data_IF_977727306659
#
_entry.id   IF_977727306659
#
_cell.length_a   1.000
_cell.length_b   1.000
_cell.length_c   1.000
_cell.angle_alpha   90.00
_cell.angle_beta   90.00
_cell.angle_gamma   90.00
#
_symmetry.space_group_name_H-M   'P 1'
#
loop_
_entity.id
_entity.type
_entity.pdbx_description
1 polymer ?
#
# COMPACT_ATOMS: atom_id res chain seq x y z
N UNK A 1 -10.46 22.87 9.89
CA UNK A 1 -10.14 21.57 10.93
C UNK A 1 -8.90 21.87 11.94
N UNK A 2 -8.94 22.18 13.36
CA UNK A 2 -7.49 22.07 13.72
C UNK A 2 -7.05 21.12 13.70
N UNK A 3 -5.37 20.79 13.12
CA UNK A 3 -4.63 19.75 13.47
C UNK A 3 -3.40 20.32 14.32
N UNK A 4 -2.67 19.13 15.28
CA UNK A 4 -1.43 19.60 16.40
C UNK A 4 -0.54 18.39 16.23
N UNK A 5 0.39 18.75 16.47
CA UNK A 5 1.70 18.25 16.78
C UNK A 5 2.18 18.44 18.13
N UNK A 6 2.81 17.68 19.12
CA UNK A 6 3.58 18.41 19.96
C UNK A 6 4.03 20.01 19.99
N UNK A 7 4.57 20.46 18.82
CA UNK A 7 5.47 21.57 18.15
C UNK A 7 4.60 22.45 17.56
N UNK A 8 3.25 22.32 16.62
CA UNK A 8 2.43 22.79 16.00
C UNK A 8 1.17 22.50 16.36
N UNK A 9 0.30 23.89 15.94
CA UNK A 9 -0.96 23.63 15.81
C UNK A 9 -1.19 24.65 14.42
N UNK A 10 -2.18 23.76 13.43
CA UNK A 10 -2.50 24.87 12.45
C UNK A 10 -4.03 24.60 11.95
N UNK A 11 -4.77 25.31 11.31
CA UNK A 11 -6.27 25.17 10.64
C UNK A 11 -5.90 24.82 9.37
N UNK A 12 -6.95 24.39 9.13
CA UNK A 12 -6.71 23.77 7.59
C UNK A 12 -7.89 23.86 7.19
N UNK A 13 -8.43 24.23 6.26
CA UNK A 13 -10.00 24.28 4.99
C UNK A 13 -10.28 22.78 4.73
N UNK A 14 -11.31 22.31 4.78
CA UNK A 14 -11.71 21.04 4.30
C UNK A 14 -12.32 21.14 3.15
N UNK A 15 -12.00 20.45 1.89
CA UNK A 15 -12.90 20.28 0.56
C UNK A 15 -13.68 19.31 0.98
N UNK A 16 -15.29 18.47 0.63
CA UNK A 16 -16.11 18.06 0.09
C UNK A 16 -15.67 16.29 0.64
N UNK A 17 -14.58 16.14 -0.66
CA UNK A 17 -14.23 14.76 -0.78
C UNK A 17 -13.82 14.34 0.67
N UNK A 18 -12.71 15.42 1.64
CA UNK A 18 -12.12 15.41 3.11
C UNK A 18 -12.83 14.84 4.13
N UNK A 19 -14.13 15.69 4.25
CA UNK A 19 -15.06 15.73 5.08
C UNK A 19 -15.91 14.48 5.08
N UNK A 20 -16.07 13.79 3.58
CA UNK A 20 -16.69 12.76 3.63
C UNK A 20 -15.96 11.71 4.53
N UNK A 21 -14.28 11.25 3.52
CA UNK A 21 -13.60 10.69 4.05
C UNK A 21 -13.57 10.50 5.57
N UNK A 22 -13.28 11.84 6.87
CA UNK A 22 -12.89 11.81 7.82
C UNK A 22 -15.18 11.47 8.74
N UNK A 23 -15.83 11.59 8.14
CA UNK A 23 -16.99 11.02 8.49
C UNK A 23 -17.14 9.53 8.40
N UNK A 24 -16.84 9.03 6.99
CA UNK A 24 -16.21 8.00 7.24
C UNK A 24 -16.04 6.72 8.00
N UNK A 25 -14.51 7.12 8.17
CA UNK A 25 -13.48 7.06 9.18
C UNK A 25 -13.91 7.06 10.61
N UNK A 26 -15.46 7.85 11.10
CA UNK A 26 -15.73 8.17 12.30
C UNK A 26 -14.66 9.08 12.49
N UNK A 27 -14.00 10.15 12.32
CA UNK A 27 -12.77 10.59 13.42
C UNK A 27 -13.39 11.97 13.74
N UNK A 28 -13.10 11.65 15.17
CA UNK A 28 -13.52 12.49 16.51
C UNK A 28 -12.56 13.49 16.93
N UNK A 29 -12.41 14.51 17.45
CA UNK A 29 -11.74 15.78 18.55
C UNK A 29 -10.67 14.35 19.50
N UNK A 30 -9.70 14.76 19.63
CA UNK A 30 -8.53 13.89 20.13
C UNK A 30 -8.50 12.31 19.07
N UNK A 31 -8.96 11.86 18.41
CA UNK A 31 -8.21 10.96 17.75
C UNK A 31 -6.96 11.35 16.99
N UNK A 32 -6.30 10.70 16.75
CA UNK A 32 -4.72 10.86 16.26
C UNK A 32 -5.27 9.67 14.15
N UNK A 33 -4.66 11.17 13.55
CA UNK A 33 -5.46 10.65 12.12
C UNK A 33 -3.83 10.59 11.01
N UNK A 34 -3.63 10.12 10.09
CA UNK A 34 -2.94 10.19 9.09
C UNK A 34 -3.72 10.15 8.12
N UNK A 35 -3.43 11.53 6.99
CA UNK A 35 -3.83 12.15 5.79
C UNK A 35 -2.81 12.05 4.92
N UNK A 36 -2.80 11.11 3.76
CA UNK A 36 -2.20 11.20 2.63
C UNK A 36 -2.75 11.93 1.86
N UNK A 37 -1.82 13.57 1.12
CA UNK A 37 -2.28 13.98 0.62
C UNK A 37 -2.84 14.19 -0.79
N UNK A 38 -1.91 13.04 -1.68
CA UNK A 38 -1.97 12.49 -2.64
C UNK A 38 -3.34 11.64 -2.75
N UNK A 39 -3.55 11.08 -2.38
CA UNK A 39 -4.72 9.74 -2.44
C UNK A 39 -5.94 10.44 -1.84
N UNK A 40 -5.49 11.61 -1.05
CA UNK A 40 -6.71 11.88 0.58
C UNK A 40 -7.06 11.02 1.29
N UNK A 41 -6.06 9.67 1.22
CA UNK A 41 -6.67 8.48 2.08
C UNK A 41 -6.06 9.19 4.08
N UNK A 42 -7.53 9.36 4.41
CA UNK A 42 -7.66 8.93 6.01
C UNK A 42 -7.79 7.66 6.64
N UNK A 43 -6.74 7.71 7.84
CA UNK A 43 -6.44 6.59 8.33
C UNK A 43 -6.43 7.03 9.61
N UNK A 44 -7.05 6.24 10.93
CA UNK A 44 -7.41 6.53 11.80
C UNK A 44 -6.31 5.49 12.53
N UNK A 45 -4.87 6.09 13.24
CA UNK A 45 -4.04 5.57 14.07
C UNK A 45 -4.41 5.22 15.52
N UNK A 46 -5.19 6.21 15.96
CA UNK A 46 -5.89 6.01 17.70
C UNK A 46 -6.59 7.14 18.31
N UNK A 47 -6.30 6.98 19.69
CA UNK A 47 -6.53 8.13 20.15
C UNK A 47 -5.24 8.85 20.91
N UNK A 48 -5.73 9.77 21.21
CA UNK A 48 -4.53 10.87 22.35
C UNK A 48 -4.71 10.53 23.81
N UNK A 49 -3.62 9.87 24.14
CA UNK A 49 -3.55 10.13 25.67
C UNK A 49 -4.42 11.17 26.68
N UNK A 50 -3.86 12.29 25.92
CA UNK A 50 -5.02 13.33 26.61
C UNK A 50 -6.43 13.42 27.02
N UNK A 51 -7.27 12.92 26.08
CA UNK A 51 -8.30 12.19 26.36
C UNK A 51 -8.66 11.09 26.99
N UNK A 52 -7.48 10.71 27.33
CA UNK A 52 -7.50 9.19 27.61
C UNK A 52 -9.15 8.90 29.31
N UNK A 53 -9.00 10.16 29.64
CA UNK A 53 -9.52 10.20 31.15
C UNK A 53 -11.19 10.51 30.86
N UNK A 54 -11.84 10.83 29.70
CA UNK A 54 -13.09 11.29 29.62
C UNK A 54 -14.03 10.37 29.24
N UNK A 55 -13.54 9.09 29.10
CA UNK A 55 -14.54 7.43 28.81
C UNK A 55 -13.93 6.44 29.17
N UNK A 56 -14.64 6.65 30.61
CA UNK A 56 -14.35 4.82 31.48
C UNK A 56 -15.04 3.84 30.40
N UNK A 57 -15.68 4.36 29.53
CA UNK A 57 -16.24 3.07 28.46
C UNK A 57 -15.89 2.88 27.58
N UNK A 58 -14.41 2.84 27.16
CA UNK A 58 -13.82 3.06 25.79
C UNK A 58 -14.06 1.51 25.21
N UNK A 59 -14.28 0.88 24.34
CA UNK A 59 -14.44 -0.33 23.90
C UNK A 59 -13.01 -1.20 23.43
N UNK A 60 -12.95 -2.05 23.79
CA UNK A 60 -11.68 -3.14 23.65
C UNK A 60 -10.91 -3.02 22.87
N UNK A 61 -11.66 -2.19 21.70
CA UNK A 61 -10.53 -1.73 20.04
C UNK A 61 -9.78 -0.62 19.99
N UNK A 62 -10.13 -0.06 21.07
CA UNK A 62 -9.45 1.55 21.22
C UNK A 62 -7.73 1.67 21.49
N UNK A 63 -7.21 1.91 20.30
CA UNK A 63 -5.93 1.97 20.53
C UNK A 63 -5.14 3.23 20.89
N UNK A 64 -4.68 3.47 21.91
CA UNK A 64 -4.18 4.82 22.85
C UNK A 64 -2.48 4.98 22.01
N UNK A 65 -2.86 6.16 21.32
CA UNK A 65 -1.44 6.60 21.08
C UNK A 65 -0.61 7.98 21.24
N UNK A 66 0.36 8.38 21.63
CA UNK A 66 0.92 9.53 21.80
C UNK A 66 1.02 10.39 20.54
N UNK A 67 0.99 11.93 20.99
CA UNK A 67 0.66 13.06 20.04
C UNK A 67 1.65 12.77 19.41
N UNK A 68 1.40 12.96 17.87
CA UNK A 68 2.88 12.70 16.80
C UNK A 68 4.05 14.28 17.14
N UNK A 69 5.00 13.77 17.44
CA UNK A 69 6.42 15.06 17.42
C UNK A 69 6.33 15.61 15.90
N UNK A 70 7.28 16.98 15.99
CA UNK A 70 7.73 17.63 14.92
C UNK A 70 6.49 17.80 13.98
N UNK A 71 6.62 18.35 12.75
CA UNK A 71 5.62 19.07 11.40
C UNK A 71 4.72 18.33 11.06
N UNK A 72 3.43 18.88 10.96
CA UNK A 72 2.39 18.20 10.82
C UNK A 72 2.53 17.83 9.05
N UNK A 73 3.21 18.01 8.59
CA UNK A 73 3.37 17.64 7.10
C UNK A 73 4.51 17.36 7.17
N UNK A 74 4.81 16.08 6.31
CA UNK A 74 6.14 14.65 6.20
C UNK A 74 5.96 14.66 5.19
N UNK A 75 7.32 14.58 3.98
CA UNK A 75 7.15 13.97 2.63
C UNK A 75 7.65 12.34 3.08
N UNK A 76 7.37 11.69 2.58
CA UNK A 76 7.58 10.00 3.23
C UNK A 76 7.73 9.60 2.00
N UNK A 77 9.26 9.28 1.38
CA UNK A 77 9.45 8.58 0.30
C UNK A 77 8.85 7.06 0.66
N UNK A 78 8.42 6.59 0.17
CA UNK A 78 7.81 4.74 -0.09
C UNK A 78 8.29 4.15 -1.08
N UNK A 79 8.84 3.03 -1.22
CA UNK A 79 9.33 2.12 -1.55
C UNK A 79 8.41 1.04 -1.82
N UNK A 80 8.10 0.53 -2.84
CA UNK A 80 7.20 -0.40 -3.36
C UNK A 80 7.85 -1.38 -4.02
N UNK A 81 8.02 -2.71 -3.55
CA UNK A 81 8.42 -4.27 -3.83
C UNK A 81 7.40 -4.95 -4.44
N UNK A 82 7.50 -5.14 -5.70
CA UNK A 82 6.23 -5.92 -6.27
C UNK A 82 7.13 -6.94 -7.69
N UNK A 83 6.80 -7.74 -8.05
CA UNK A 83 7.21 -8.47 -8.57
C UNK A 83 6.52 -8.83 -9.96
N UNK A 84 7.63 -9.48 -11.08
CA UNK A 84 6.88 -9.34 -12.60
C UNK A 84 5.74 -9.67 -13.09
N UNK A 85 5.39 -10.86 -12.45
CA UNK A 85 4.06 -11.57 -12.06
C UNK A 85 2.81 -11.11 -12.06
N UNK A 86 2.84 -10.07 -10.45
CA UNK A 86 2.26 -8.91 -10.12
C UNK A 86 1.64 -8.45 -11.37
N UNK A 87 2.97 -7.26 -11.90
CA UNK A 87 2.47 -6.27 -13.15
C UNK A 87 1.93 -7.12 -14.02
N UNK A 88 2.16 -8.34 -14.43
CA UNK A 88 1.54 -8.73 -15.83
C UNK A 88 0.11 -9.59 -15.52
N UNK A 89 -0.11 -9.65 -14.03
CA UNK A 89 -1.47 -10.26 -13.76
C UNK A 89 -2.48 -8.93 -13.64
N UNK A 90 -1.87 -8.09 -12.92
CA UNK A 90 -2.72 -6.67 -13.62
C UNK A 90 -2.98 -5.77 -14.93
N UNK A 91 -2.13 -6.46 -15.99
CA UNK A 91 -2.30 -5.80 -17.09
C UNK A 91 -3.05 -6.55 -18.26
N UNK A 92 -3.31 -8.36 -17.59
CA UNK A 92 -3.46 -8.91 -18.61
C UNK A 92 -5.51 -9.31 -18.29
N UNK A 93 -5.84 -8.54 -16.88
CA UNK A 93 -7.44 -8.59 -16.72
C UNK A 93 -7.79 -7.55 -16.35
N UNK A 94 -9.60 -7.41 -16.79
CA UNK A 94 -9.84 -6.11 -16.62
C UNK A 94 -10.53 -5.63 -14.94
N UNK A 95 -10.30 -7.00 -14.37
CA UNK A 95 -10.52 -7.14 -13.10
C UNK A 95 -9.28 -6.49 -12.46
N UNK A 96 -8.23 -5.93 -13.11
CA UNK A 96 -6.89 -5.40 -12.33
C UNK A 96 -6.51 -5.97 -11.02
N UNK A 97 -5.96 -5.28 -10.09
CA UNK A 97 -5.32 -5.96 -8.72
C UNK A 97 -6.06 -6.89 -8.01
N UNK A 98 -7.51 -6.81 -8.25
CA UNK A 98 -8.44 -7.84 -7.21
C UNK A 98 -7.94 -9.46 -8.12
N UNK A 99 -7.64 -9.44 -8.80
CA UNK A 99 -6.91 -11.07 -9.21
C UNK A 99 -6.02 -11.73 -8.71
N UNK A 100 -5.22 -10.56 -7.86
CA UNK A 100 -3.87 -10.96 -7.08
C UNK A 100 -4.27 -11.73 -6.11
N UNK A 101 -5.82 -11.50 -5.68
CA UNK A 101 -6.19 -12.37 -4.04
C UNK A 101 -7.36 -13.40 -5.00
N UNK A 102 -7.49 -12.80 -5.80
CA UNK A 102 -8.60 -14.56 -6.42
C UNK A 102 -8.15 -15.47 -6.44
N UNK A 103 -7.19 -15.84 -6.45
CA UNK A 103 -6.30 -17.42 -6.69
C UNK A 103 -6.45 -17.69 -8.27
N UNK A 104 -7.32 -17.66 -8.96
CA UNK A 104 -7.63 -17.70 -10.06
C UNK A 104 -7.31 -16.92 -11.25
N UNK A 105 -5.56 -16.80 -11.45
CA UNK A 105 -5.30 -15.86 -12.25
C UNK A 105 -5.49 -16.02 -13.68
N UNK A 106 -5.29 -17.25 -13.68
CA UNK A 106 -4.86 -17.87 -15.44
C UNK A 106 -3.90 -18.02 -15.92
N UNK A 107 -4.25 -18.44 -17.04
CA UNK A 107 -2.94 -18.11 -18.30
C UNK A 107 -2.56 -16.93 -18.66
N UNK A 108 -1.26 -16.03 -18.54
CA UNK A 108 -0.88 -14.95 -19.33
C UNK A 108 -0.48 -15.28 -20.41
N UNK A 109 -1.60 -13.96 -21.05
CA UNK A 109 -0.34 -14.36 -22.65
C UNK A 109 0.63 -14.01 -23.23
N UNK A 110 1.80 -14.39 -23.78
CA UNK A 110 3.04 -13.95 -23.75
C UNK A 110 3.03 -12.59 -24.55
N UNK A 111 2.27 -12.24 -25.29
CA UNK A 111 2.03 -10.46 -25.94
C UNK A 111 2.31 -9.62 -24.59
N UNK A 112 1.66 -10.19 -23.57
CA UNK A 112 1.35 -9.19 -22.26
C UNK A 112 2.67 -9.25 -21.32
N UNK A 113 3.63 -9.90 -21.50
CA UNK A 113 4.65 -10.51 -21.00
C UNK A 113 5.49 -9.42 -21.52
N UNK A 114 5.68 -9.91 -23.04
CA UNK A 114 6.61 -9.34 -23.88
C UNK A 114 6.71 -7.76 -23.76
N UNK A 115 5.25 -7.01 -23.78
CA UNK A 115 5.01 -5.85 -23.51
C UNK A 115 5.57 -4.91 -21.76
N UNK A 116 5.19 -6.01 -20.86
CA UNK A 116 6.26 -5.98 -19.21
C UNK A 116 7.40 -5.71 -19.35
N UNK A 117 7.87 -6.73 -20.28
CA UNK A 117 9.33 -7.09 -19.93
C UNK A 117 10.30 -5.66 -20.77
N UNK A 118 9.48 -5.40 -22.27
CA UNK A 118 9.88 -3.76 -22.54
C UNK A 118 9.80 -2.94 -21.92
N UNK A 119 8.82 -2.28 -20.85
CA UNK A 119 8.49 -1.36 -19.85
C UNK A 119 9.47 -1.11 -18.68
N UNK A 120 9.82 -2.62 -18.33
CA UNK A 120 10.36 -2.36 -16.92
C UNK A 120 11.66 -2.24 -17.66
N UNK A 121 12.52 -2.51 -18.81
CA UNK A 121 13.66 -2.50 -19.34
C UNK A 121 13.58 -1.06 -19.29
N UNK A 122 12.63 -0.50 -19.90
CA UNK A 122 12.24 1.51 -20.02
C UNK A 122 12.63 2.05 -18.80
N UNK A 123 11.94 1.58 -17.42
CA UNK A 123 11.86 1.98 -16.44
C UNK A 123 13.43 1.90 -15.84
N UNK A 124 14.08 1.00 -16.11
CA UNK A 124 15.47 0.58 -15.78
C UNK A 124 16.34 1.37 -16.06
N UNK A 125 16.76 2.16 -17.24
CA UNK A 125 17.42 2.55 -18.32
C UNK A 125 17.19 4.20 -17.56
N UNK A 126 16.11 4.23 -17.90
CA UNK A 126 15.62 6.13 -17.21
C UNK A 126 15.52 6.02 -15.45
N UNK A 127 15.80 4.91 -14.63
CA UNK A 127 16.12 4.85 -13.40
C UNK A 127 15.10 5.46 -12.70
N UNK A 128 13.64 4.73 -13.12
CA UNK A 128 12.25 4.63 -12.22
C UNK A 128 12.53 3.92 -11.70
N UNK A 129 13.32 2.70 -12.08
CA UNK A 129 13.21 1.41 -11.43
C UNK A 129 14.50 0.75 -10.88
N UNK A 130 14.18 -0.52 -9.92
CA UNK A 130 15.58 -0.99 -9.47
C UNK A 130 15.04 -2.92 -9.62
N UNK A 131 15.80 -3.06 -10.52
CA UNK A 131 15.40 -5.09 -10.51
C UNK A 131 15.83 -5.59 -9.54
N UNK A 132 15.50 -6.38 -8.83
CA UNK A 132 16.03 -7.20 -7.33
C UNK A 132 16.06 -8.65 -7.66
N UNK A 133 17.01 -9.27 -8.11
CA UNK A 133 17.25 -10.80 -8.22
C UNK A 133 16.52 -11.37 -6.89
N UNK A 134 15.98 -12.26 -7.59
CA UNK A 134 14.95 -13.37 -5.90
C UNK A 134 15.81 -14.79 -6.23
N UNK A 135 15.19 -15.69 -5.29
CA UNK A 135 15.54 -16.89 -5.35
C UNK A 135 14.56 -17.85 -5.62
N UNK A 136 14.20 -18.68 -6.74
CA UNK A 136 13.19 -19.74 -7.28
C UNK A 136 13.85 -21.14 -6.29
N UNK A 137 12.75 -21.61 -4.99
CA UNK A 137 13.28 -22.96 -4.92
C UNK A 137 12.10 -23.95 -5.34
N UNK A 138 12.39 -25.12 -5.41
CA UNK A 138 11.70 -25.67 -6.36
C UNK A 138 11.98 -26.98 -5.48
N UNK A 139 10.88 -27.59 -4.13
CA UNK A 139 11.22 -29.04 -3.36
C UNK A 139 10.61 -30.52 -3.94
N UNK A 140 11.20 -31.06 -3.92
CA UNK A 140 11.31 -32.35 -4.82
C UNK A 140 11.55 -32.50 -6.19
N UNK A 141 12.17 -31.74 -6.82
CA UNK A 141 12.73 -31.50 -8.30
C UNK A 141 12.41 -32.90 -9.01
N UNK A 142 12.78 -34.13 -8.14
CA UNK A 142 12.36 -35.40 -8.80
C UNK A 142 11.39 -35.53 -9.78
N UNK A 143 10.29 -34.95 -8.91
CA UNK A 143 8.70 -35.05 -9.78
C UNK A 143 8.41 -34.02 -10.71
N UNK A 144 9.52 -33.47 -11.27
CA UNK A 144 9.46 -32.49 -12.50
C UNK A 144 9.78 -33.83 -13.92
N UNK A 145 8.84 -33.70 -15.23
CA UNK A 145 9.05 -34.17 -16.08
C UNK A 145 10.11 -33.53 -17.17
N UNK A 146 10.51 -34.02 -18.29
CA UNK A 146 11.62 -33.41 -18.78
C UNK A 146 11.20 -32.51 -19.61
N UNK A 147 9.98 -32.15 -19.47
CA UNK A 147 9.68 -30.60 -20.85
C UNK A 147 9.71 -29.47 -19.40
N UNK A 148 9.43 -29.65 -18.10
CA UNK A 148 9.61 -29.15 -17.12
C UNK A 148 11.25 -28.31 -16.81
N UNK A 149 12.21 -29.35 -17.09
CA UNK A 149 13.65 -29.11 -17.32
C UNK A 149 14.16 -28.74 -18.66
N UNK A 150 13.38 -29.03 -19.45
CA UNK A 150 13.85 -28.45 -20.75
C UNK A 150 13.81 -26.72 -20.99
N UNK A 151 12.18 -26.57 -20.01
CA UNK A 151 11.77 -24.47 -20.04
C UNK A 151 13.47 -24.17 -18.85
N UNK A 152 13.64 -24.75 -17.78
CA UNK A 152 14.17 -23.95 -16.42
C UNK A 152 15.57 -23.82 -17.48
N UNK A 153 16.24 -24.52 -18.31
CA UNK A 153 17.66 -24.55 -19.42
C UNK A 153 17.71 -23.19 -20.14
N UNK A 154 16.61 -23.08 -20.65
CA UNK A 154 16.38 -21.81 -21.31
C UNK A 154 16.40 -20.41 -21.17
#
# INVERSE_FOLDING_TARGET
MSLKTTEMETLYDLGSKLIDALTKEGVTAGDVISIDKASGKVSKIGRGFARAKDFDAVGPTTRFVQCPEGELQKRKEVVHTVTLHEIDVINSRAQGFLALFAGDTGEIKGEVREQIDAKVAEWREEGKAEIIPGVLFIDEVHMLDIECFSFLNR
#
